data_IF_008626730219
#
_entry.id   IF_008626730219
#
_cell.length_a   1.000
_cell.length_b   1.000
_cell.length_c   1.000
_cell.angle_alpha   90.00
_cell.angle_beta   90.00
_cell.angle_gamma   90.00
#
_symmetry.space_group_name_H-M   'P 1'
#
loop_
_entity.id
_entity.type
_entity.pdbx_description
1 polymer ?
#
# COMPACT_ATOMS: atom_id res chain seq x y z
N UNK A 1 -7.21 17.10 -5.08
CA UNK A 1 -6.38 17.37 -3.87
C UNK A 1 -5.62 15.81 -3.54
N UNK A 2 -6.14 14.40 -4.11
CA UNK A 2 -5.07 13.28 -4.07
C UNK A 2 -4.35 13.11 -4.28
N UNK A 3 -4.38 13.84 -5.96
CA UNK A 3 -3.38 13.25 -6.79
C UNK A 3 -1.75 14.11 -6.72
N UNK A 4 -2.23 15.15 -6.21
CA UNK A 4 -0.92 15.67 -5.78
C UNK A 4 -0.33 15.65 -4.58
N UNK A 5 -1.08 15.18 -3.73
CA UNK A 5 0.20 14.57 -2.11
C UNK A 5 0.56 13.02 -2.69
N UNK A 6 -0.22 12.22 -3.56
CA UNK A 6 0.33 11.11 -4.40
C UNK A 6 1.57 11.30 -5.17
N UNK A 7 1.92 12.57 -5.30
CA UNK A 7 3.49 12.94 -6.33
C UNK A 7 4.18 13.33 -5.27
N UNK A 8 3.62 14.40 -4.81
CA UNK A 8 4.64 14.51 -3.23
C UNK A 8 5.38 14.06 -2.36
N UNK A 9 4.48 12.49 -1.80
CA UNK A 9 4.85 11.29 -1.13
C UNK A 9 6.05 10.69 -2.31
N UNK A 10 6.05 10.34 -3.44
CA UNK A 10 6.51 9.98 -4.69
C UNK A 10 7.88 10.60 -4.50
N UNK A 11 7.93 12.13 -4.77
CA UNK A 11 8.87 12.63 -4.66
C UNK A 11 10.44 12.97 -3.82
N UNK A 12 9.43 12.51 -2.28
CA UNK A 12 9.96 12.62 -1.03
C UNK A 12 10.42 11.50 -0.95
N UNK A 13 10.10 10.21 -1.18
CA UNK A 13 10.31 9.03 -1.13
C UNK A 13 11.43 8.62 -2.07
N UNK A 14 11.73 9.16 -3.32
CA UNK A 14 12.73 9.55 -4.18
C UNK A 14 13.87 10.20 -3.72
N UNK A 15 13.92 11.47 -2.86
CA UNK A 15 14.57 12.29 -2.85
C UNK A 15 15.59 11.15 -1.40
N UNK A 16 15.15 10.47 -0.67
CA UNK A 16 15.29 9.72 0.47
C UNK A 16 16.19 8.68 0.24
N UNK A 17 15.39 7.75 -1.61
CA UNK A 17 16.30 7.33 -1.98
C UNK A 17 17.65 7.58 -2.58
N UNK A 18 17.58 8.53 -2.85
CA UNK A 18 18.76 8.98 -3.78
C UNK A 18 19.94 9.41 -2.40
N UNK A 19 19.45 9.98 -1.41
CA UNK A 19 20.11 10.62 -0.37
C UNK A 19 21.29 9.57 0.19
N UNK A 20 20.17 8.03 -0.14
CA UNK A 20 20.52 6.93 1.13
C UNK A 20 22.10 6.40 -0.09
N UNK A 21 21.03 6.10 -1.04
CA UNK A 21 22.73 5.62 -2.37
C UNK A 21 23.50 6.82 -2.53
N UNK A 22 23.40 7.72 -2.22
CA UNK A 22 24.76 8.26 -2.28
C UNK A 22 25.49 8.24 -0.95
N UNK A 23 24.81 8.40 -0.13
CA UNK A 23 25.18 8.62 0.98
C UNK A 23 25.92 7.50 1.82
N UNK A 24 25.64 6.26 1.38
CA UNK A 24 26.17 4.95 1.62
C UNK A 24 28.09 4.89 0.89
N UNK A 25 27.85 5.54 -0.43
CA UNK A 25 28.97 5.24 -0.67
C UNK A 25 30.39 5.73 0.27
N UNK A 26 30.23 6.53 0.84
CA UNK A 26 31.23 6.83 2.45
C UNK A 26 30.84 6.19 3.76
N UNK A 27 30.03 5.00 3.82
CA UNK A 27 30.13 4.35 4.95
C UNK A 27 30.46 3.32 5.38
N UNK A 28 30.40 2.81 6.39
CA UNK A 28 31.67 1.36 6.63
C UNK A 28 30.27 0.29 6.61
N UNK A 29 31.31 -0.69 5.66
CA UNK A 29 31.05 -2.29 5.78
C UNK A 29 29.32 -2.69 6.20
N UNK A 30 29.53 -2.48 7.44
CA UNK A 30 28.85 -3.02 8.42
C UNK A 30 26.94 -2.07 8.36
N UNK A 31 27.48 -0.85 8.33
CA UNK A 31 26.03 0.36 8.08
C UNK A 31 25.92 0.21 6.62
N UNK A 32 26.67 -0.01 5.56
CA UNK A 32 26.20 -0.85 4.24
C UNK A 32 24.83 -1.81 3.59
N UNK A 33 25.21 -2.96 4.89
CA UNK A 33 24.46 -4.25 4.64
C UNK A 33 23.31 -3.62 4.95
N UNK A 34 22.98 -2.84 6.57
CA UNK A 34 21.89 -2.17 7.25
C UNK A 34 21.14 -1.37 5.97
N UNK A 35 21.88 -0.46 5.43
CA UNK A 35 21.36 0.49 4.20
C UNK A 35 20.66 0.10 3.23
N UNK A 36 21.61 -0.73 2.72
CA UNK A 36 21.04 -1.94 1.51
C UNK A 36 19.89 -2.31 1.92
N UNK A 37 19.44 -3.25 3.14
CA UNK A 37 18.35 -4.07 3.37
C UNK A 37 17.31 -2.71 3.85
N UNK A 38 17.61 -1.80 4.04
CA UNK A 38 16.45 -0.67 4.07
C UNK A 38 15.72 -0.09 2.92
N UNK A 39 16.95 0.03 2.05
CA UNK A 39 16.85 0.54 0.33
C UNK A 39 16.14 -0.31 -0.29
N UNK A 40 16.68 -1.92 0.02
CA UNK A 40 15.43 -2.78 -0.33
C UNK A 40 13.84 -2.73 -0.08
N UNK A 41 14.09 -2.79 0.96
CA UNK A 41 12.42 -2.38 1.55
C UNK A 41 11.72 -1.79 1.24
N UNK A 42 12.32 0.03 1.13
CA UNK A 42 11.88 0.89 0.31
C UNK A 42 11.38 0.64 -0.82
N UNK A 43 12.38 -0.11 -1.90
CA UNK A 43 12.02 -0.16 -2.99
C UNK A 43 10.39 -1.79 -3.00
N UNK A 44 10.85 -2.71 -2.31
CA UNK A 44 9.51 -3.36 -2.05
C UNK A 44 8.45 -3.01 -1.55
N UNK A 45 8.34 -1.99 -0.95
CA UNK A 45 7.66 -0.97 -0.71
C UNK A 45 6.59 0.02 -1.14
N UNK A 46 7.40 0.08 -2.45
CA UNK A 46 7.14 0.82 -3.60
C UNK A 46 6.90 0.19 -5.55
N UNK A 47 7.14 -0.90 -5.45
CA UNK A 47 7.57 -1.64 -6.94
C UNK A 47 6.80 -2.56 -6.84
N UNK A 48 7.01 -3.85 -5.50
CA UNK A 48 6.23 -4.61 -5.28
C UNK A 48 4.93 -4.97 -5.61
N UNK A 49 3.90 -5.91 -5.21
CA UNK A 49 2.52 -5.95 -4.99
C UNK A 49 2.45 -5.92 -3.22
N UNK A 50 3.47 -5.42 -2.43
CA UNK A 50 3.36 -4.64 -1.32
C UNK A 50 3.06 -3.64 -1.47
N UNK A 51 3.82 -2.90 -2.00
CA UNK A 51 3.20 -1.11 -2.39
C UNK A 51 2.31 -0.71 -2.85
N UNK A 52 1.89 -1.67 -3.45
CA UNK A 52 0.39 -1.60 -4.29
C UNK A 52 -0.85 -1.87 -3.70
N UNK A 53 -0.66 -2.40 -2.57
CA UNK A 53 -1.62 -2.92 -1.25
C UNK A 53 -1.72 -1.66 -0.60
N UNK A 54 -1.70 -0.49 -0.12
CA UNK A 54 -1.84 0.48 0.20
C UNK A 54 -2.44 1.45 -1.15
N UNK A 55 -2.05 1.27 -1.81
CA UNK A 55 -2.67 2.23 -2.97
C UNK A 55 -3.92 1.50 -3.58
N UNK A 56 -3.78 0.38 -3.55
CA UNK A 56 -5.07 -0.56 -4.04
C UNK A 56 -6.26 0.44 -3.51
N UNK A 57 -6.39 0.10 -2.19
CA UNK A 57 -7.06 0.27 -0.96
C UNK A 57 -7.74 1.32 -1.12
N UNK A 58 -7.18 2.65 -2.17
CA UNK A 58 -7.55 3.93 -2.29
C UNK A 58 -7.95 3.92 -4.16
N UNK A 59 -7.46 3.08 -4.56
CA UNK A 59 -7.69 3.20 -6.31
C UNK A 59 -8.97 2.49 -6.89
N UNK A 60 -9.21 1.34 -5.92
CA UNK A 60 -10.15 0.45 -6.22
C UNK A 60 -11.56 1.13 -6.00
N UNK A 61 -11.44 1.61 -4.88
CA UNK A 61 -13.01 2.40 -4.33
C UNK A 61 -12.85 4.04 -5.19
N UNK A 62 -11.93 4.09 -5.80
CA UNK A 62 -12.17 5.62 -6.70
C UNK A 62 -13.03 5.05 -8.32
N UNK A 63 -11.85 3.85 -8.29
CA UNK A 63 -12.75 3.75 -9.82
C UNK A 63 -14.32 3.13 -9.63
N UNK A 64 -14.43 2.35 -8.74
CA UNK A 64 -16.03 1.72 -8.30
C UNK A 64 -16.95 3.09 -8.17
N UNK A 65 -16.71 4.11 -7.33
CA UNK A 65 -17.31 5.33 -7.11
C UNK A 65 -17.06 6.30 -8.29
N UNK A 66 -16.34 5.90 -9.21
CA UNK A 66 -16.62 6.85 -10.41
C UNK A 66 -17.54 6.10 -11.82
N UNK A 67 -17.36 4.60 -11.50
CA UNK A 67 -18.34 3.87 -12.31
C UNK A 67 -19.79 3.71 -11.55
N UNK A 68 -20.02 3.70 -10.48
CA UNK A 68 -21.45 3.76 -9.81
C UNK A 68 -21.98 5.48 -10.19
N UNK A 69 -21.02 6.82 -10.16
CA UNK A 69 -21.72 7.68 -10.38
C UNK A 69 -21.72 8.04 -11.83
N UNK A 70 -20.95 7.57 -12.40
CA UNK A 70 -21.64 7.31 -14.38
C UNK A 70 -22.58 6.44 -14.89
N UNK A 71 -22.40 5.08 -13.94
CA UNK A 71 -23.95 4.63 -13.88
C UNK A 71 -25.13 5.53 -13.36
N UNK A 72 -25.42 5.83 -12.17
CA UNK A 72 -26.84 6.66 -11.72
C UNK A 72 -27.16 7.87 -12.22
N UNK A 73 -25.91 8.72 -13.08
CA UNK A 73 -26.04 9.12 -14.35
C UNK A 73 -27.02 9.44 -15.76
N UNK A 74 -27.06 8.19 -15.65
CA UNK A 74 -27.74 7.83 -16.65
C UNK A 74 -29.07 7.34 -16.93
N UNK A 75 -29.62 7.20 -15.20
CA UNK A 75 -30.94 6.60 -14.91
C UNK A 75 -31.95 8.09 -14.03
N UNK A 76 -32.87 7.97 -14.23
CA UNK A 76 -34.19 8.80 -13.17
C UNK A 76 -33.50 8.88 -12.12
N UNK A 77 -33.74 9.81 -11.51
CA UNK A 77 -33.14 10.35 -10.07
C UNK A 77 -33.86 9.47 -8.76
N UNK A 78 -35.21 9.37 -8.98
CA UNK A 78 -36.05 8.39 -7.98
C UNK A 78 -35.26 7.04 -8.01
N UNK A 79 -35.08 6.41 -9.15
CA UNK A 79 -34.48 4.93 -9.70
C UNK A 79 -33.15 4.90 -9.00
N UNK A 80 -32.03 5.78 -9.30
CA UNK A 80 -31.10 6.24 -8.43
C UNK A 80 -30.76 5.93 -7.50
N UNK A 81 -32.20 6.98 -6.50
CA UNK A 81 -31.97 7.01 -4.91
C UNK A 81 -32.54 5.37 -4.56
N UNK A 82 -33.22 4.76 -5.03
CA UNK A 82 -33.71 3.75 -4.65
C UNK A 82 -32.81 1.98 -5.29
N UNK A 83 -31.81 2.55 -6.15
CA UNK A 83 -30.90 1.25 -6.05
C UNK A 83 -29.61 0.53 -4.93
N UNK A 84 -30.42 0.08 -4.79
CA UNK A 84 -29.73 -1.26 -3.11
C UNK A 84 -27.98 -1.60 -3.93
N UNK A 85 -28.42 -1.71 -4.92
CA UNK A 85 -27.21 -2.52 -5.46
C UNK A 85 -26.17 -1.28 -5.29
N UNK A 86 -26.49 -0.23 -5.99
CA UNK A 86 -25.35 1.35 -6.40
C UNK A 86 -25.15 1.65 -4.37
N UNK A 87 -25.79 1.16 -3.35
CA UNK A 87 -25.72 1.64 -2.35
C UNK A 87 -24.63 0.54 -1.55
N UNK A 88 -24.96 -0.73 -1.40
CA UNK A 88 -24.43 -1.90 -1.03
C UNK A 88 -23.14 -1.62 -1.30
N UNK A 89 -22.67 -1.53 -2.72
CA UNK A 89 -21.41 -1.95 -3.53
C UNK A 89 -20.34 -0.45 -2.98
N UNK A 90 -21.16 1.42 -2.96
CA UNK A 90 -20.78 2.07 -2.51
C UNK A 90 -19.92 1.86 -0.65
N UNK A 91 -21.15 1.10 0.43
CA UNK A 91 -20.69 1.22 1.58
C UNK A 91 -19.26 0.18 1.64
N UNK A 92 -19.26 -1.05 0.72
CA UNK A 92 -17.89 -1.73 0.35
C UNK A 92 -16.88 -0.83 0.16
N UNK A 93 -16.73 -0.15 -0.65
CA UNK A 93 -15.93 0.52 -0.88
C UNK A 93 -15.40 1.32 -0.09
N UNK A 94 -16.08 2.09 0.71
CA UNK A 94 -15.40 2.59 2.38
C UNK A 94 -15.37 1.96 2.71
N UNK A 95 -15.92 0.55 3.20
CA UNK A 95 -15.36 -0.25 3.98
C UNK A 95 -13.67 -1.04 3.90
N UNK A 96 -13.59 -0.42 2.47
CA UNK A 96 -11.98 -0.92 2.29
C UNK A 96 -10.91 -0.22 2.14
N UNK A 97 -11.40 1.70 2.30
CA UNK A 97 -10.53 2.39 2.80
C UNK A 97 -10.18 2.25 3.87
N UNK A 98 -11.19 1.78 4.76
CA UNK A 98 -10.61 1.32 6.42
C UNK A 98 -9.74 0.76 6.48
N UNK A 99 -9.71 -0.62 5.57
CA UNK A 99 -8.41 -1.28 5.89
C UNK A 99 -7.54 -1.04 5.34
N UNK A 100 -7.19 0.27 4.55
CA UNK A 100 -5.64 0.78 3.86
C UNK A 100 -4.89 0.98 5.72
N UNK A 101 -5.25 1.35 6.52
CA UNK A 101 -4.19 1.33 7.61
C UNK A 101 -3.84 -0.26 8.37
N UNK A 102 -4.92 -1.07 7.87
CA UNK A 102 -3.89 -1.97 8.11
C UNK A 102 -3.67 -3.13 7.37
N UNK A 103 -3.67 -2.52 5.90
CA UNK A 103 -2.82 -3.16 5.11
C UNK A 103 -1.38 -2.46 4.88
N UNK A 104 -1.37 -1.28 5.19
CA UNK A 104 -0.30 -0.24 5.34
C UNK A 104 0.59 -1.10 6.53
N UNK A 105 0.00 -0.92 7.87
CA UNK A 105 0.36 -1.85 8.90
C UNK A 105 1.20 -3.42 8.70
N UNK A 106 0.15 -3.96 8.01
CA UNK A 106 1.21 -5.52 7.56
C UNK A 106 2.10 -5.61 6.72
N UNK A 107 1.85 -4.38 6.26
CA UNK A 107 2.99 -4.78 4.60
C UNK A 107 4.43 -4.01 5.46
N UNK A 108 4.32 -2.99 6.35
CA UNK A 108 5.60 -3.09 7.44
C UNK A 108 6.17 -4.10 8.33
N UNK A 109 4.79 -4.86 9.07
CA UNK A 109 5.33 -6.07 9.33
C UNK A 109 6.13 -6.88 8.71
N UNK A 110 5.68 -6.82 7.25
CA UNK A 110 6.03 -8.41 6.47
C UNK A 110 7.31 -7.86 6.18
N UNK A 111 7.30 -6.36 5.88
CA UNK A 111 8.96 -5.56 5.94
C UNK A 111 9.95 -5.66 6.60
N UNK A 112 9.41 -5.82 7.80
CA UNK A 112 10.51 -5.99 9.22
C UNK A 112 11.22 -7.03 8.97
N UNK A 113 12.51 -6.86 9.10
CA UNK A 113 13.61 -7.82 9.46
C UNK A 113 13.30 -9.32 10.51
N UNK A 114 12.93 -8.52 11.35
CA UNK A 114 12.09 -9.15 12.61
C UNK A 114 11.00 -10.16 12.99
N UNK A 115 10.17 -9.19 12.11
CA UNK A 115 8.99 -10.39 11.71
C UNK A 115 9.41 -11.54 10.58
N UNK A 116 10.20 -11.59 9.36
CA UNK A 116 10.26 -12.26 9.03
C UNK A 116 11.19 -13.56 9.49
N UNK A 117 12.10 -12.97 10.22
CA UNK A 117 12.77 -13.94 11.25
C UNK A 117 12.25 -15.00 12.25
N UNK A 118 10.84 -14.00 13.03
CA UNK A 118 10.28 -15.01 13.66
C UNK A 118 9.25 -15.60 12.68
N UNK A 119 8.99 -15.14 11.50
CA UNK A 119 8.09 -16.52 10.56
C UNK A 119 8.94 -17.42 10.10
N UNK A 120 10.17 -16.76 9.56
CA UNK A 120 10.94 -18.40 9.24
C UNK A 120 11.07 -19.53 10.11
N UNK A 121 11.46 -18.80 11.90
CA UNK A 121 11.66 -19.84 12.60
C UNK A 121 10.40 -20.68 12.89
N UNK A 122 9.35 -20.02 13.04
CA UNK A 122 8.47 -20.51 13.22
C UNK A 122 7.58 -21.70 12.41
N UNK A 123 8.14 -21.14 10.86
CA UNK A 123 7.98 -22.33 9.88
C UNK A 123 8.37 -23.54 10.64
N UNK A 124 10.32 -23.45 10.55
CA UNK A 124 10.81 -24.17 11.22
C UNK A 124 10.73 -24.97 11.98
N UNK A 125 10.03 -24.33 13.08
CA UNK A 125 9.67 -25.32 14.22
C UNK A 125 8.47 -26.03 14.22
N UNK A 126 7.63 -25.87 13.37
CA UNK A 126 6.13 -26.40 13.01
C UNK A 126 6.32 -27.18 11.81
N UNK A 127 7.12 -27.20 10.62
CA UNK A 127 7.10 -28.16 9.71
C UNK A 127 8.65 -28.53 9.75
N UNK A 128 9.36 -28.78 10.40
CA UNK A 128 10.83 -29.28 10.86
C UNK A 128 10.88 -30.53 11.56
N UNK A 129 9.50 -31.15 11.84
CA UNK A 129 9.24 -32.46 12.09
C UNK A 129 9.16 -33.53 11.41
#
# INVERSE_FOLDING_TARGET
>A
WGFGMFIAVFVMIYGVQRELKYGMKHASRITQRFQKRAVTALVLQVFYPLGIVPSIFYLIPLIVFATIVAYTKSMDPVEAASNKIASTISSLAVATVSFHTFGHSMTVLVCSPTYRRTITDLICVCFGK
#
